data_IF_619961034642
#
_entry.id   IF_619961034642
#
_cell.length_a   1.000
_cell.length_b   1.000
_cell.length_c   1.000
_cell.angle_alpha   90.00
_cell.angle_beta   90.00
_cell.angle_gamma   90.00
#
_symmetry.space_group_name_H-M   'P 1'
#
loop_
_entity.id
_entity.type
_entity.pdbx_description
1 polymer ?
#
# COMPACT_ATOMS: atom_id res chain seq x y z
N UNK A 1 1.99 -38.58 1.52
CA UNK A 1 0.70 -38.04 1.66
C UNK A 1 1.87 -36.76 2.55
N UNK A 2 2.33 -35.66 2.05
CA UNK A 2 3.47 -34.78 2.68
C UNK A 2 3.11 -34.38 4.13
N UNK A 3 3.64 -34.58 5.16
CA UNK A 3 3.73 -34.05 6.61
C UNK A 3 3.35 -32.61 6.62
N UNK A 4 1.82 -32.38 6.31
CA UNK A 4 1.71 -30.46 6.31
C UNK A 4 2.32 -30.36 7.80
N UNK A 5 3.29 -29.59 7.92
CA UNK A 5 3.85 -28.91 9.29
C UNK A 5 2.93 -28.42 9.80
N UNK A 6 3.99 -28.29 11.39
CA UNK A 6 2.83 -27.91 12.45
C UNK A 6 2.02 -26.22 12.03
N UNK A 7 0.71 -26.23 12.14
CA UNK A 7 0.40 -24.98 12.09
C UNK A 7 0.84 -23.63 12.94
N UNK A 8 1.53 -22.73 12.79
CA UNK A 8 1.56 -21.43 14.06
C UNK A 8 0.84 -20.59 13.39
N UNK A 9 1.04 -19.35 15.02
CA UNK A 9 0.24 -18.03 14.46
C UNK A 9 1.23 -17.52 14.06
N UNK A 10 1.13 -16.71 12.75
CA UNK A 10 2.25 -15.94 12.36
C UNK A 10 1.90 -14.10 12.99
N UNK A 11 2.52 -13.20 13.31
CA UNK A 11 2.59 -12.23 13.86
C UNK A 11 3.62 -11.01 12.85
N UNK A 12 3.11 -10.93 11.96
CA UNK A 12 4.15 -10.02 10.95
C UNK A 12 5.10 -9.15 12.27
N UNK A 13 6.57 -8.59 11.47
CA UNK A 13 7.46 -8.08 12.70
C UNK A 13 7.42 -6.96 11.83
N UNK A 14 7.86 -5.39 12.18
CA UNK A 14 7.84 -4.25 11.56
C UNK A 14 9.02 -4.37 10.87
N UNK A 15 9.73 -3.76 9.43
CA UNK A 15 10.76 -3.97 8.87
C UNK A 15 11.44 -3.45 9.57
N UNK A 16 11.48 -2.11 10.48
CA UNK A 16 12.17 -1.55 11.16
C UNK A 16 12.01 -0.99 12.87
N UNK A 17 13.63 -1.65 13.28
CA UNK A 17 13.08 -1.29 14.99
C UNK A 17 13.37 0.12 15.29
N UNK A 18 13.08 0.63 16.77
CA UNK A 18 13.72 1.83 17.44
C UNK A 18 15.27 1.66 16.50
N UNK A 19 15.76 2.82 16.20
CA UNK A 19 16.96 2.87 16.25
C UNK A 19 17.81 2.62 14.83
N UNK A 20 17.07 1.38 14.08
CA UNK A 20 17.43 1.01 12.81
C UNK A 20 16.89 2.58 11.97
N UNK A 21 16.98 2.08 10.59
CA UNK A 21 16.78 3.10 9.46
C UNK A 21 15.45 3.09 8.88
N UNK A 22 14.51 3.51 8.89
CA UNK A 22 13.48 3.36 7.92
C UNK A 22 13.52 2.93 6.69
N UNK A 23 13.02 2.03 6.20
CA UNK A 23 12.75 1.36 4.82
C UNK A 23 11.13 1.74 4.34
N UNK A 24 11.12 2.40 3.44
CA UNK A 24 9.88 2.69 2.27
C UNK A 24 10.02 2.74 0.72
N UNK A 25 11.03 1.32 0.92
CA UNK A 25 10.84 1.11 -0.69
C UNK A 25 9.88 0.11 -1.20
N UNK A 26 8.96 -0.62 0.02
CA UNK A 26 7.88 -1.08 -0.41
C UNK A 26 6.72 -0.62 -0.35
N UNK A 27 6.29 1.24 -0.53
CA UNK A 27 5.48 2.17 -0.60
C UNK A 27 5.58 2.19 -1.95
N UNK A 28 4.42 2.02 -3.09
CA UNK A 28 4.19 2.26 -4.43
C UNK A 28 3.56 4.00 -4.34
N UNK A 29 4.76 5.00 -4.64
CA UNK A 29 4.56 6.36 -4.61
C UNK A 29 3.39 6.86 -6.34
N UNK A 30 2.26 6.91 -6.13
CA UNK A 30 2.25 7.39 -7.42
C UNK A 30 2.17 8.78 -8.13
N UNK A 31 2.71 9.28 -8.80
CA UNK A 31 2.87 10.59 -9.44
C UNK A 31 1.96 11.49 -8.78
N UNK A 32 2.57 12.44 -8.81
CA UNK A 32 1.40 13.72 -8.13
C UNK A 32 0.38 13.71 -9.77
N UNK A 33 -0.94 14.18 -9.53
CA UNK A 33 -2.43 13.94 -10.24
C UNK A 33 -2.57 12.81 -10.90
N UNK A 34 -1.81 11.55 -10.73
CA UNK A 34 -1.98 10.69 -11.34
C UNK A 34 -3.49 9.73 -11.40
N UNK A 35 -3.80 9.69 -9.96
CA UNK A 35 -5.19 9.14 -9.68
C UNK A 35 -6.31 10.08 -9.91
N UNK A 36 -7.00 9.82 -10.79
CA UNK A 36 -8.58 10.40 -11.31
C UNK A 36 -9.18 10.81 -9.81
N UNK A 37 -10.21 11.83 -10.24
CA UNK A 37 -10.90 12.08 -8.81
C UNK A 37 -12.44 11.59 -9.48
N UNK A 38 -12.44 10.55 -8.72
CA UNK A 38 -14.02 9.58 -9.60
C UNK A 38 -15.40 11.15 -9.10
N UNK A 39 -16.49 10.76 -9.97
CA UNK A 39 -17.74 10.66 -8.86
C UNK A 39 -18.10 10.05 -7.61
N UNK A 40 -18.93 10.95 -6.96
CA UNK A 40 -19.34 10.88 -5.26
C UNK A 40 -20.09 9.74 -5.01
N UNK A 41 -20.65 9.47 -6.36
CA UNK A 41 -21.65 8.43 -6.59
C UNK A 41 -20.95 6.72 -6.85
N UNK A 42 -19.70 6.87 -7.73
CA UNK A 42 -19.11 5.74 -8.57
C UNK A 42 -19.35 4.33 -7.65
N UNK A 43 -19.45 3.79 -8.83
CA UNK A 43 -19.40 1.98 -8.15
C UNK A 43 -17.97 1.72 -7.84
N UNK A 44 -17.99 1.23 -6.30
CA UNK A 44 -17.06 0.49 -5.64
C UNK A 44 -15.97 -0.34 -6.75
N UNK A 45 -16.53 -1.11 -7.21
CA UNK A 45 -15.66 -2.18 -8.20
C UNK A 45 -14.88 -1.06 -9.25
N UNK A 46 -15.99 0.48 -9.65
CA UNK A 46 -14.84 0.63 -11.07
C UNK A 46 -13.87 1.86 -10.56
N UNK A 47 -13.60 1.80 -9.05
CA UNK A 47 -12.46 2.58 -8.53
C UNK A 47 -11.28 1.65 -7.51
N UNK A 48 -11.55 0.15 -7.72
CA UNK A 48 -10.67 -0.95 -7.03
C UNK A 48 -9.42 -0.94 -7.09
N UNK A 49 -8.92 -0.07 -8.20
CA UNK A 49 -7.04 -0.03 -8.35
C UNK A 49 -6.69 0.91 -7.48
N UNK A 50 -7.83 2.02 -6.84
CA UNK A 50 -7.52 3.46 -6.08
C UNK A 50 -7.38 2.57 -4.99
N UNK A 51 -7.51 1.73 -3.98
CA UNK A 51 -7.12 1.29 -3.09
C UNK A 51 -6.07 0.37 -3.12
N UNK A 52 -5.04 0.59 -3.95
CA UNK A 52 -4.02 0.41 -3.87
C UNK A 52 -2.84 1.66 -4.68
N UNK A 53 -3.19 2.48 -4.60
CA UNK A 53 -2.98 3.71 -4.79
C UNK A 53 -2.59 4.95 -3.93
N UNK A 54 -1.99 5.75 -3.83
CA UNK A 54 -2.11 7.15 -3.11
C UNK A 54 -2.46 8.66 -4.66
N UNK A 55 -3.52 9.20 -3.41
CA UNK A 55 -3.99 10.38 -4.06
C UNK A 55 -3.02 11.39 -3.45
N UNK A 56 -2.32 11.98 -4.65
CA UNK A 56 -1.09 13.18 -4.47
C UNK A 56 -1.32 13.97 -4.90
N UNK A 57 -1.35 15.42 -4.75
CA UNK A 57 -1.42 16.24 -5.51
C UNK A 57 -0.21 17.65 -5.87
N UNK A 58 0.22 17.62 -4.42
CA UNK A 58 2.06 18.25 -4.80
C UNK A 58 2.54 17.05 -4.97
N UNK A 59 3.42 18.04 -5.94
CA UNK A 59 4.84 17.46 -6.31
C UNK A 59 6.01 17.60 -5.61
N UNK A 60 7.53 17.52 -6.13
CA UNK A 60 8.97 17.39 -5.12
C UNK A 60 9.04 19.12 -5.27
N UNK A 61 8.50 19.81 -6.08
CA UNK A 61 8.70 21.54 -6.16
C UNK A 61 7.29 22.34 -6.14
N UNK A 62 6.85 21.44 -5.10
CA UNK A 62 5.20 22.48 -4.47
C UNK A 62 4.04 22.06 -5.90
#
# INVERSE_FOLDING_TARGET
MADAGMLRFHVPEPEVRPGGTPDFSNVTIAKAGSVPRPEIEVDPRDIRDMAFSIIRVLNRAG
#
